data_IF_631161930175
#
_entry.id   IF_631161930175
#
_cell.length_a   1.000
_cell.length_b   1.000
_cell.length_c   1.000
_cell.angle_alpha   90.00
_cell.angle_beta   90.00
_cell.angle_gamma   90.00
#
_symmetry.space_group_name_H-M   'P 1'
#
loop_
_entity.id
_entity.type
_entity.pdbx_description
1 polymer ?
#
# COMPACT_ATOMS: atom_id res chain seq x y z
N UNK A 1 -43.47 17.24 -26.90
CA UNK A 1 -42.54 17.19 -27.72
C UNK A 1 -41.03 16.83 -26.44
N UNK A 2 -40.55 16.24 -26.18
CA UNK A 2 -39.69 15.94 -25.46
C UNK A 2 -38.27 16.45 -26.00
N UNK A 3 -37.66 17.54 -25.48
CA UNK A 3 -36.74 18.13 -25.89
C UNK A 3 -35.49 17.23 -25.94
N UNK A 4 -34.74 16.71 -26.97
CA UNK A 4 -33.76 15.39 -26.85
C UNK A 4 -32.57 16.03 -27.08
N UNK A 5 -32.48 18.08 -27.08
CA UNK A 5 -31.04 18.41 -27.20
C UNK A 5 -30.99 18.31 -25.77
N UNK A 6 -31.78 18.56 -24.65
CA UNK A 6 -30.79 18.70 -23.13
C UNK A 6 -30.61 17.04 -22.74
N UNK A 7 -31.43 16.18 -23.09
CA UNK A 7 -30.88 14.60 -22.74
C UNK A 7 -28.82 14.54 -23.56
N UNK A 8 -28.69 14.89 -24.86
CA UNK A 8 -27.42 14.67 -25.19
C UNK A 8 -26.50 15.66 -24.82
N UNK A 9 -26.65 16.92 -24.25
CA UNK A 9 -25.71 17.11 -22.82
C UNK A 9 -25.83 16.82 -21.45
N UNK A 10 -26.50 16.54 -21.39
CA UNK A 10 -26.35 15.38 -20.00
C UNK A 10 -25.86 14.21 -20.11
N UNK A 11 -25.87 13.79 -21.35
CA UNK A 11 -24.81 12.35 -21.38
C UNK A 11 -23.47 12.49 -22.00
N UNK A 12 -23.44 13.72 -22.59
CA UNK A 12 -21.95 13.81 -22.66
C UNK A 12 -21.36 14.65 -21.43
N UNK A 13 -21.69 15.23 -20.50
CA UNK A 13 -21.54 15.71 -19.41
C UNK A 13 -21.00 14.58 -18.32
N UNK A 14 -22.08 13.50 -18.14
CA UNK A 14 -21.97 11.95 -17.45
C UNK A 14 -20.75 11.41 -18.01
N UNK A 15 -20.60 11.43 -19.34
CA UNK A 15 -18.95 10.90 -19.70
C UNK A 15 -17.66 11.36 -19.75
N UNK A 16 -17.78 13.06 -19.70
CA UNK A 16 -16.39 13.68 -19.17
C UNK A 16 -16.35 13.38 -17.73
N UNK A 17 -16.95 12.88 -16.85
CA UNK A 17 -16.82 12.81 -15.55
C UNK A 17 -16.38 11.78 -14.90
N UNK A 18 -16.85 10.82 -15.65
CA UNK A 18 -16.15 9.06 -15.66
C UNK A 18 -14.89 8.99 -15.77
N UNK A 19 -14.26 9.70 -17.25
CA UNK A 19 -13.34 9.81 -17.61
C UNK A 19 -12.03 10.91 -17.06
N UNK A 20 -12.48 12.00 -16.20
CA UNK A 20 -11.70 12.65 -15.02
C UNK A 20 -11.64 11.74 -14.05
N UNK A 21 -12.34 10.77 -13.76
CA UNK A 21 -12.38 10.39 -12.21
C UNK A 21 -11.66 9.31 -12.37
N UNK A 22 -11.32 8.26 -13.82
CA UNK A 22 -10.34 7.17 -14.11
C UNK A 22 -9.41 7.93 -14.04
N UNK A 23 -8.91 8.77 -14.37
CA UNK A 23 -7.75 9.60 -15.14
C UNK A 23 -6.77 9.89 -13.32
N UNK A 24 -7.42 9.45 -12.52
CA UNK A 24 -6.64 9.68 -10.83
C UNK A 24 -6.03 8.15 -10.81
N UNK A 25 -6.08 7.24 -11.07
CA UNK A 25 -5.43 6.01 -11.01
C UNK A 25 -4.37 5.52 -12.01
N UNK A 26 -3.89 5.72 -13.19
CA UNK A 26 -2.98 5.91 -13.70
C UNK A 26 -1.67 6.85 -13.43
N UNK A 27 -1.07 6.38 -11.87
CA UNK A 27 0.65 6.88 -12.14
C UNK A 27 1.10 5.77 -13.20
N UNK A 28 1.58 6.73 -14.25
CA UNK A 28 2.18 6.07 -15.50
C UNK A 28 4.02 6.10 -14.68
N UNK A 29 3.77 4.43 -14.26
CA UNK A 29 4.72 4.26 -14.22
C UNK A 29 6.03 3.93 -15.33
N UNK A 30 6.30 4.92 -15.05
CA UNK A 30 7.65 5.44 -15.84
C UNK A 30 8.56 3.77 -16.32
N UNK A 31 8.63 3.28 -16.94
CA UNK A 31 9.05 1.92 -17.51
C UNK A 31 10.59 1.73 -17.34
N UNK A 32 10.51 1.29 -15.92
CA UNK A 32 12.20 1.32 -15.76
C UNK A 32 12.52 0.44 -16.33
N UNK A 33 12.43 -0.05 -17.57
CA UNK A 33 12.78 -0.99 -18.56
C UNK A 33 13.92 -0.02 -18.98
N UNK A 34 13.72 1.12 -19.40
CA UNK A 34 14.46 2.00 -20.31
C UNK A 34 15.63 2.77 -20.02
N UNK A 35 15.67 2.81 -18.77
CA UNK A 35 16.71 3.36 -18.16
C UNK A 35 18.06 2.55 -18.09
N UNK A 36 19.19 3.01 -17.84
CA UNK A 36 20.59 2.35 -17.30
C UNK A 36 20.67 1.72 -16.09
N UNK A 37 21.27 0.46 -16.43
CA UNK A 37 21.05 -0.68 -14.99
C UNK A 37 21.79 0.58 -13.63
N UNK A 38 22.56 1.31 -13.37
CA UNK A 38 22.63 1.55 -12.48
C UNK A 38 21.71 2.52 -11.65
N UNK A 39 21.12 3.29 -13.11
CA UNK A 39 19.84 4.40 -12.70
C UNK A 39 18.64 3.47 -12.70
N UNK A 40 18.28 2.06 -12.81
CA UNK A 40 17.33 1.39 -12.11
C UNK A 40 17.86 0.79 -10.74
N UNK A 41 19.01 0.92 -10.63
CA UNK A 41 19.46 0.08 -9.23
C UNK A 41 19.53 1.46 -8.16
N UNK A 42 19.88 2.66 -8.43
CA UNK A 42 19.69 3.50 -7.55
C UNK A 42 18.06 4.11 -7.58
N UNK A 43 17.28 4.16 -8.56
CA UNK A 43 15.81 4.15 -8.16
C UNK A 43 14.99 2.92 -7.37
N UNK A 44 15.50 1.73 -7.73
CA UNK A 44 15.24 0.57 -6.71
C UNK A 44 15.87 0.72 -5.16
N UNK A 45 16.67 0.86 -5.04
CA UNK A 45 17.63 1.31 -3.48
C UNK A 45 16.51 2.64 -3.01
N UNK A 46 16.53 3.50 -3.48
CA UNK A 46 15.83 4.92 -2.95
C UNK A 46 14.04 4.93 -2.59
N UNK A 47 13.34 3.73 -3.90
CA UNK A 47 11.85 3.44 -3.47
C UNK A 47 11.91 2.46 -2.29
N UNK A 48 12.97 1.61 -2.16
CA UNK A 48 12.93 0.88 -1.08
C UNK A 48 13.26 1.49 0.85
N UNK A 49 13.75 2.49 0.72
CA UNK A 49 13.94 3.36 1.35
C UNK A 49 13.15 4.22 1.80
N UNK A 50 11.92 4.87 0.52
CA UNK A 50 10.75 5.42 1.10
C UNK A 50 9.81 4.84 1.47
N UNK A 51 9.56 3.10 0.98
CA UNK A 51 8.56 2.50 1.31
C UNK A 51 8.97 1.77 2.99
N UNK A 52 10.05 1.50 3.00
CA UNK A 52 10.48 1.31 4.73
C UNK A 52 10.43 2.32 5.59
N UNK A 53 10.36 3.85 5.16
CA UNK A 53 9.95 4.91 6.23
C UNK A 53 8.56 4.72 6.42
N UNK A 54 8.02 4.47 5.47
CA UNK A 54 6.55 4.81 5.28
C UNK A 54 5.62 3.98 6.56
N UNK A 55 6.43 2.58 5.84
CA UNK A 55 5.90 1.30 7.06
C UNK A 55 6.57 2.03 8.76
N UNK A 56 7.80 2.19 8.54
CA UNK A 56 8.23 2.29 10.72
C UNK A 56 7.00 3.63 10.52
N UNK A 57 6.92 4.60 9.71
CA UNK A 57 6.24 5.93 10.40
C UNK A 57 4.45 4.95 10.65
N UNK A 58 3.92 4.16 10.13
CA UNK A 58 2.68 3.29 10.29
C UNK A 58 2.80 2.78 11.53
N UNK A 59 4.01 2.01 11.46
CA UNK A 59 3.71 1.26 12.72
C UNK A 59 4.12 1.76 14.34
N UNK A 60 4.84 3.35 13.86
CA UNK A 60 4.80 4.01 15.28
C UNK A 60 3.47 4.72 15.15
N UNK A 61 2.94 5.14 15.08
CA UNK A 61 1.72 5.63 15.05
C UNK A 61 0.87 4.85 15.88
N UNK A 62 0.80 3.76 16.37
CA UNK A 62 0.36 2.83 16.78
C UNK A 62 -1.25 2.03 17.28
N UNK A 63 -1.72 2.75 15.50
CA UNK A 63 -3.06 2.63 14.95
C UNK A 63 -3.29 1.49 14.78
N UNK A 64 -2.82 0.44 14.12
CA UNK A 64 -2.48 -0.49 13.25
C UNK A 64 -3.08 -2.08 13.95
N UNK A 65 -4.13 -2.44 13.22
CA UNK A 65 -4.28 -4.07 13.69
C UNK A 65 -3.08 -5.00 13.75
N UNK A 66 -3.19 -5.98 14.61
CA UNK A 66 -2.08 -7.27 14.67
C UNK A 66 -1.87 -7.88 13.37
N UNK A 67 -3.14 -7.76 12.56
CA UNK A 67 -2.72 -8.44 10.97
C UNK A 67 -2.10 -7.42 10.39
N UNK A 68 -2.14 -5.76 10.21
CA UNK A 68 -1.84 -5.15 9.70
C UNK A 68 0.29 -4.78 10.05
N UNK A 69 0.21 -4.99 11.62
CA UNK A 69 1.35 -5.06 12.19
C UNK A 69 2.46 -6.47 11.64
N UNK A 70 1.84 -7.52 11.34
CA UNK A 70 2.04 -8.95 10.65
C UNK A 70 2.25 -8.43 9.26
N UNK A 71 1.73 -8.38 8.56
CA UNK A 71 1.67 -7.83 6.85
C UNK A 71 2.90 -7.15 6.41
N UNK A 72 2.84 -5.71 7.14
CA UNK A 72 4.18 -4.77 7.35
C UNK A 72 5.13 -5.48 7.43
N UNK A 73 5.67 -6.06 8.89
CA UNK A 73 6.69 -6.58 9.13
C UNK A 73 7.31 -7.48 8.48
N UNK A 74 6.43 -8.55 8.13
CA UNK A 74 6.77 -9.63 6.96
C UNK A 74 7.16 -8.84 5.76
N UNK A 75 6.24 -8.00 5.26
CA UNK A 75 6.69 -7.11 3.80
C UNK A 75 8.03 -6.64 4.00
N UNK A 76 8.30 -6.16 5.09
CA UNK A 76 9.54 -5.50 5.30
C UNK A 76 10.79 -6.59 5.03
N UNK A 77 10.75 -7.41 5.98
CA UNK A 77 11.71 -8.41 5.61
C UNK A 77 12.04 -8.84 4.28
N UNK A 78 10.61 -9.52 3.86
CA UNK A 78 10.49 -10.12 2.67
C UNK A 78 11.62 -8.54 1.54
N UNK A 79 10.90 -7.68 1.64
CA UNK A 79 11.79 -6.21 0.94
C UNK A 79 13.20 -6.50 0.68
N UNK A 80 13.42 -6.26 2.42
CA UNK A 80 15.10 -6.10 2.48
C UNK A 80 16.05 -7.55 1.64
N UNK A 81 15.30 -8.50 1.65
CA UNK A 81 16.31 -9.79 1.43
C UNK A 81 16.40 -9.46 -0.10
N UNK A 82 14.83 -9.21 -0.86
CA UNK A 82 15.17 -9.17 -2.06
C UNK A 82 15.85 -7.25 -2.71
N UNK A 83 16.09 -6.65 -1.91
CA UNK A 83 17.23 -5.57 -1.90
C UNK A 83 18.13 -6.31 -2.22
N UNK A 84 18.67 -6.74 -1.08
CA UNK A 84 19.83 -7.11 -0.75
C UNK A 84 20.32 -8.16 -1.90
N UNK A 85 19.35 -9.16 -2.45
CA UNK A 85 19.74 -9.97 -3.31
C UNK A 85 20.11 -8.94 -4.77
N UNK A 86 19.24 -7.96 -4.97
CA UNK A 86 19.41 -7.35 -6.01
C UNK A 86 20.78 -6.76 -6.43
N UNK A 87 20.99 -6.57 -4.60
CA UNK A 87 22.80 -5.42 -4.61
C UNK A 87 23.59 -6.18 -4.97
N UNK A 88 23.73 -7.59 -4.04
CA UNK A 88 25.07 -8.44 -4.36
C UNK A 88 25.22 -8.84 -5.44
N UNK A 89 24.12 -9.49 -5.66
CA UNK A 89 23.68 -10.22 -7.65
C UNK A 89 23.06 -9.44 -9.07
N UNK A 90 23.64 -8.61 -9.02
CA UNK A 90 23.09 -7.66 -10.09
C UNK A 90 22.47 -8.17 -11.28
N UNK A 91 20.90 -8.46 -11.42
CA UNK A 91 20.33 -9.20 -12.63
C UNK A 91 19.06 -8.41 -12.96
N UNK A 92 18.57 -8.86 -14.14
CA UNK A 92 17.64 -7.75 -14.41
C UNK A 92 16.31 -8.62 -13.88
N UNK A 93 16.49 -10.38 -13.59
CA UNK A 93 15.36 -11.16 -13.06
C UNK A 93 15.67 -10.39 -11.42
N UNK A 94 16.58 -10.19 -10.15
CA UNK A 94 17.00 -9.41 -9.46
C UNK A 94 16.34 -8.45 -9.09
N UNK A 95 16.33 -7.48 -9.87
CA UNK A 95 15.74 -5.89 -10.00
C UNK A 95 14.43 -5.95 -10.34
N UNK A 96 13.63 -7.03 -10.91
CA UNK A 96 11.93 -7.35 -11.13
C UNK A 96 11.56 -7.70 -9.54
N UNK A 97 12.55 -8.74 -9.11
CA UNK A 97 12.06 -9.05 -7.77
C UNK A 97 12.25 -8.20 -6.30
N UNK A 98 13.16 -7.46 -7.05
CA UNK A 98 13.27 -6.07 -5.99
C UNK A 98 12.06 -5.25 -5.95
N UNK A 99 11.68 -4.51 -7.37
CA UNK A 99 10.58 -3.99 -7.39
C UNK A 99 9.04 -4.38 -7.00
N UNK A 100 9.02 -5.51 -7.32
CA UNK A 100 8.00 -6.15 -6.76
C UNK A 100 7.70 -6.12 -5.13
N UNK A 101 8.79 -6.38 -5.07
CA UNK A 101 9.09 -6.43 -2.90
C UNK A 101 8.65 -5.07 -2.57
N UNK A 102 9.07 -3.78 -3.22
CA UNK A 102 8.86 -2.54 -2.96
C UNK A 102 7.44 -2.42 -3.41
N UNK A 103 6.89 -2.80 -4.39
CA UNK A 103 5.17 -2.94 -4.73
C UNK A 103 4.24 -3.35 -3.41
N UNK A 104 5.19 -4.41 -3.01
CA UNK A 104 4.10 -5.23 -2.06
C UNK A 104 4.07 -4.25 -0.71
N UNK A 105 5.22 -4.07 -0.32
CA UNK A 105 5.42 -2.86 0.91
C UNK A 105 4.56 -1.81 0.77
N UNK A 106 4.33 -0.65 0.16
CA UNK A 106 3.83 0.04 -0.37
C UNK A 106 2.19 -0.32 -0.16
N UNK A 107 1.95 -1.58 -1.05
CA UNK A 107 0.65 -1.89 -0.35
C UNK A 107 0.38 -2.11 0.48
N UNK A 108 1.26 -2.73 1.72
CA UNK A 108 1.10 -3.04 2.97
C UNK A 108 1.44 -1.65 3.77
N UNK A 109 1.78 -0.78 3.34
CA UNK A 109 2.24 0.51 3.88
C UNK A 109 0.21 1.21 3.41
N UNK A 110 -0.22 1.00 2.77
CA UNK A 110 -1.81 1.82 2.30
C UNK A 110 -2.69 0.90 2.84
N UNK A 111 -2.73 0.53 3.29
CA UNK A 111 -3.85 -0.16 4.24
C UNK A 111 -4.58 0.44 4.64
N UNK A 112 -6.29 0.60 4.72
CA UNK A 112 -6.93 1.70 5.38
C UNK A 112 -6.49 1.44 6.83
N UNK A 113 -7.10 2.57 7.88
CA UNK A 113 -7.09 2.47 9.42
C UNK A 113 -7.45 1.37 9.73
N UNK A 114 -7.39 0.81 10.57
CA UNK A 114 -9.00 0.43 11.42
C UNK A 114 -10.13 1.02 11.70
N UNK A 115 -9.74 2.26 12.08
CA UNK A 115 -10.59 2.92 12.91
C UNK A 115 -11.68 3.56 11.40
N UNK A 116 -11.39 3.35 10.24
CA UNK A 116 -12.12 3.63 9.19
C UNK A 116 -13.14 2.45 8.26
N UNK A 117 -12.50 1.01 8.85
CA UNK A 117 -13.31 0.09 8.35
C UNK A 117 -14.65 -0.02 9.02
N UNK A 118 -15.30 0.40 10.40
CA UNK A 118 -16.65 0.61 10.94
C UNK A 118 -16.77 -0.63 11.74
N UNK A 119 -15.38 -1.11 11.93
CA UNK A 119 -15.75 -2.43 12.58
C UNK A 119 -15.21 -3.85 11.37
N UNK A 120 -15.15 -3.22 10.78
CA UNK A 120 -14.90 -4.70 9.37
C UNK A 120 -13.12 -4.83 9.68
N UNK A 121 -12.60 -6.23 9.09
CA UNK A 121 -10.77 -6.38 9.16
C UNK A 121 -10.33 -5.93 8.40
N UNK A 122 -9.26 -5.32 8.63
CA UNK A 122 -8.49 -4.74 7.32
C UNK A 122 -7.88 -5.99 6.06
N UNK A 123 -7.95 -5.97 5.27
CA UNK A 123 -7.76 -6.81 3.87
C UNK A 123 -6.36 -7.33 4.11
N UNK A 124 -5.51 -8.67 4.25
CA UNK A 124 -4.16 -8.70 4.06
C UNK A 124 -3.93 -8.12 2.60
N UNK A 125 -2.60 -7.59 3.36
CA UNK A 125 -1.93 -7.19 1.58
C UNK A 125 -0.65 -8.26 1.17
N UNK A 126 -1.04 -9.53 1.90
CA UNK A 126 0.10 -10.46 1.51
C UNK A 126 -0.78 -11.95 0.47
N UNK A 127 -0.10 -11.81 -0.53
CA UNK A 127 -1.15 -12.62 -1.47
C UNK A 127 -1.24 -14.27 -0.64
N UNK A 128 -1.04 -14.48 0.70
CA UNK A 128 -1.12 -15.91 1.11
C UNK A 128 -1.09 -15.52 2.71
N UNK A 129 -1.30 -14.12 3.07
CA UNK A 129 -1.39 -13.94 4.54
C UNK A 129 -2.14 -15.34 5.63
N UNK A 130 -1.79 -15.16 7.01
CA UNK A 130 -2.50 -16.34 7.63
C UNK A 130 -4.07 -15.73 7.52
N UNK A 131 -5.18 -16.06 7.62
CA UNK A 131 -6.47 -15.99 7.62
C UNK A 131 -6.69 -15.07 9.28
N UNK A 132 -7.11 -14.37 9.12
CA UNK A 132 -7.38 -13.30 10.44
C UNK A 132 -7.31 -14.02 11.27
N UNK A 133 -6.19 -13.83 12.71
CA UNK A 133 -6.94 -14.77 14.10
C UNK A 133 -8.37 -13.81 14.19
N UNK A 134 -8.91 -14.47 14.74
CA UNK A 134 -10.43 -14.34 14.97
C UNK A 134 -10.09 -12.83 15.83
N UNK A 135 -11.59 -12.14 15.94
CA UNK A 135 -11.17 -11.14 16.77
C UNK A 135 -11.54 -11.79 18.59
N UNK A 136 -10.71 -12.19 18.82
CA UNK A 136 -10.86 -12.72 20.45
C UNK A 136 -9.56 -12.30 21.18
N UNK A 137 -8.42 -11.14 20.28
CA UNK A 137 -7.28 -11.43 20.49
C UNK A 137 -7.24 -9.15 21.58
N UNK A 138 -8.37 -8.71 21.40
CA UNK A 138 -8.93 -7.21 21.59
C UNK A 138 -8.33 -7.06 23.59
N UNK A 139 -7.20 -7.05 23.38
CA UNK A 139 -6.92 -6.46 24.80
C UNK A 139 -7.89 -5.33 25.09
N UNK A 140 -8.79 -5.64 26.33
CA UNK A 140 -9.62 -4.30 26.95
C UNK A 140 -9.03 -3.14 27.00
N UNK A 141 -9.31 -2.16 26.87
CA UNK A 141 -9.16 -0.65 27.30
C UNK A 141 -8.57 -0.56 28.65
N UNK A 142 -8.05 -0.38 29.25
CA UNK A 142 -6.98 -0.19 30.52
C UNK A 142 -8.23 0.90 31.00
N UNK A 143 -9.20 0.51 31.75
CA UNK A 143 -9.46 1.51 32.35
C UNK A 143 -8.68 2.67 33.24
N UNK A 144 -8.79 3.70 32.67
CA UNK A 144 -8.04 5.05 33.01
C UNK A 144 -8.50 5.07 34.36
N UNK A 145 -7.69 4.60 35.19
CA UNK A 145 -8.08 4.89 37.21
C UNK A 145 -8.06 6.93 37.26
N UNK A 146 -8.89 7.52 37.85
CA UNK A 146 -9.11 8.82 38.09
C UNK A 146 -7.68 8.84 39.33
N UNK A 147 -6.72 9.71 39.12
CA UNK A 147 -6.55 10.42 40.20
C UNK A 147 -6.41 11.71 40.88
N UNK A 148 -6.79 10.50 42.40
CA UNK A 148 -7.18 11.41 43.57
C UNK A 148 -6.06 12.17 44.50
N UNK A 149 -5.98 13.33 44.73
CA UNK A 149 -5.24 13.86 45.79
C UNK A 149 -5.91 13.12 47.28
#
# INVERSE_FOLDING_TARGET
MIDMTRYMRGRLLALSAVALLAGCHSSGRADMSRLSAPAQDYLLITSYFMAEGGMVSRLQDGGLSGQQVYDMATSLKYGKSMILAALTKPSRKARRNGQQAVELMVACTNQPDPSTLGGRTPRSCLPNGPASPDAKGQVPPQPATPAHK
#
